data_IF_872870394373
#
_entry.id   IF_872870394373
#
_cell.length_a   1.000
_cell.length_b   1.000
_cell.length_c   1.000
_cell.angle_alpha   90.00
_cell.angle_beta   90.00
_cell.angle_gamma   90.00
#
_symmetry.space_group_name_H-M   'P 1'
#
loop_
_entity.id
_entity.type
_entity.pdbx_description
1 polymer ?
#
# COMPACT_ATOMS: atom_id res chain seq x y z
N UNK A 1 -17.18 -14.72 8.54
CA UNK A 1 -17.38 -12.77 8.97
C UNK A 1 -18.47 -12.52 9.53
N UNK A 2 -18.44 -11.83 10.41
CA UNK A 2 -19.72 -11.21 10.61
C UNK A 2 -19.74 -9.87 11.57
N UNK A 3 -19.57 -8.70 10.81
CA UNK A 3 -19.06 -7.88 10.90
C UNK A 3 -21.15 -7.08 11.21
N UNK A 4 -21.55 -6.62 12.40
CA UNK A 4 -22.81 -6.47 12.34
C UNK A 4 -23.33 -5.43 11.45
N UNK A 5 -24.53 -5.16 11.10
CA UNK A 5 -25.26 -4.07 10.43
C UNK A 5 -24.83 -2.84 11.13
N UNK A 6 -24.44 -2.75 12.45
CA UNK A 6 -24.62 -1.65 13.74
C UNK A 6 -23.32 -0.76 13.87
N UNK A 7 -22.48 -2.18 13.62
CA UNK A 7 -21.18 -1.61 13.10
C UNK A 7 -20.88 -1.13 11.76
N UNK A 8 -21.51 -1.02 11.01
CA UNK A 8 -21.43 -0.82 10.05
C UNK A 8 -22.01 0.43 9.28
N UNK A 9 -23.49 0.32 10.35
CA UNK A 9 -24.24 2.02 10.60
C UNK A 9 -23.20 3.01 11.41
N UNK A 10 -22.62 2.83 12.27
CA UNK A 10 -21.69 3.64 12.76
C UNK A 10 -20.73 3.97 12.54
N UNK A 11 -20.07 3.52 11.21
CA UNK A 11 -18.65 3.66 10.54
C UNK A 11 -19.19 4.40 9.35
N UNK A 12 -20.66 4.47 8.59
CA UNK A 12 -20.78 5.34 7.83
C UNK A 12 -21.24 6.64 8.41
N UNK A 13 -21.75 6.73 9.52
CA UNK A 13 -22.25 7.51 10.09
C UNK A 13 -21.24 8.64 10.43
N UNK A 14 -19.94 8.57 11.03
CA UNK A 14 -18.70 8.65 11.39
C UNK A 14 -17.32 8.73 10.89
N UNK A 15 -16.96 9.16 9.86
CA UNK A 15 -15.47 8.62 9.19
C UNK A 15 -14.26 8.26 10.84
N UNK A 16 -14.47 9.03 12.06
CA UNK A 16 -13.68 8.98 13.02
C UNK A 16 -14.02 7.91 13.83
N UNK A 17 -15.34 6.97 13.72
CA UNK A 17 -15.55 6.22 14.51
C UNK A 17 -14.76 5.05 14.91
N UNK A 18 -14.79 4.09 16.21
CA UNK A 18 -14.24 3.10 16.07
C UNK A 18 -14.24 1.81 15.84
N UNK A 19 -15.57 1.94 15.16
CA UNK A 19 -16.26 0.68 14.61
C UNK A 19 -15.12 0.00 12.96
N UNK A 20 -14.51 1.67 12.49
CA UNK A 20 -13.10 1.74 11.48
C UNK A 20 -12.34 0.21 11.75
N UNK A 21 -11.79 0.74 13.26
CA UNK A 21 -10.88 -0.12 13.69
C UNK A 21 -11.31 -1.96 13.39
N UNK A 22 -12.33 -2.06 14.20
CA UNK A 22 -13.35 -3.05 14.07
C UNK A 22 -13.39 -3.99 12.90
N UNK A 23 -13.90 -3.42 11.68
CA UNK A 23 -13.59 -3.49 10.34
C UNK A 23 -12.66 -4.26 9.53
N UNK A 24 -11.79 -3.17 10.14
CA UNK A 24 -9.85 -3.51 9.57
C UNK A 24 -9.77 -4.65 10.30
N UNK A 25 -9.86 -4.91 11.65
CA UNK A 25 -9.32 -6.46 12.43
C UNK A 25 -10.17 -7.59 11.90
N UNK A 26 -11.27 -7.22 11.13
CA UNK A 26 -12.39 -8.41 11.05
C UNK A 26 -11.66 -8.72 9.36
N UNK A 27 -11.74 -7.91 9.10
CA UNK A 27 -11.52 -8.03 7.32
C UNK A 27 -10.02 -8.21 7.15
N UNK A 28 -8.83 -7.86 8.22
CA UNK A 28 -7.78 -8.05 7.57
C UNK A 28 -6.97 -8.88 8.78
N UNK A 29 -5.98 -9.77 8.72
CA UNK A 29 -5.10 -10.25 9.93
C UNK A 29 -3.78 -10.54 9.11
N UNK A 30 -2.40 -9.60 9.86
CA UNK A 30 -1.66 -9.70 9.72
C UNK A 30 -0.74 -9.09 8.20
N UNK A 31 -1.39 -8.11 7.83
CA UNK A 31 -0.87 -7.44 6.50
C UNK A 31 -1.69 -8.20 5.63
N UNK A 32 -2.75 -9.07 5.53
CA UNK A 32 -3.56 -10.02 4.66
C UNK A 32 -4.80 -9.62 5.08
N UNK A 33 -5.97 -9.48 3.99
CA UNK A 33 -7.42 -9.38 3.97
C UNK A 33 -7.99 -10.65 3.45
N UNK A 34 -8.76 -11.38 4.03
CA UNK A 34 -9.59 -11.91 3.98
C UNK A 34 -10.26 -12.31 2.61
N UNK A 35 -10.20 -13.12 1.68
CA UNK A 35 -10.84 -13.01 0.48
C UNK A 35 -12.24 -12.43 0.88
N UNK A 36 -13.47 -13.06 1.55
CA UNK A 36 -14.64 -13.21 1.78
C UNK A 36 -14.59 -11.77 2.05
N UNK A 37 -13.92 -10.38 2.44
CA UNK A 37 -14.06 -9.46 2.97
C UNK A 37 -14.64 -8.95 1.69
N UNK A 38 -13.87 -9.22 0.13
CA UNK A 38 -14.87 -8.75 -0.89
C UNK A 38 -16.40 -8.43 -0.76
N UNK A 39 -17.11 -8.77 0.01
CA UNK A 39 -18.56 -8.79 -0.20
C UNK A 39 -18.94 -7.27 0.51
N UNK A 40 -17.56 -6.86 0.94
CA UNK A 40 -17.89 -5.31 1.78
C UNK A 40 -17.80 -4.15 0.58
N UNK A 41 -17.19 -4.55 -0.66
CA UNK A 41 -16.69 -3.94 -1.48
C UNK A 41 -17.86 -2.41 -2.00
N UNK A 42 -18.83 -3.13 -2.53
CA UNK A 42 -20.13 -2.30 -2.29
C UNK A 42 -20.40 -1.21 -1.76
N UNK A 43 -20.47 -1.66 0.12
CA UNK A 43 -20.92 -0.68 0.85
C UNK A 43 -19.64 0.23 1.09
N UNK A 44 -18.36 -0.16 0.90
CA UNK A 44 -16.98 0.86 1.21
C UNK A 44 -17.67 1.98 -0.19
N UNK A 45 -17.46 1.48 -1.35
CA UNK A 45 -18.04 2.15 -2.35
C UNK A 45 -19.04 3.41 -2.04
N UNK A 46 -20.24 3.30 -1.17
CA UNK A 46 -21.56 4.03 -0.93
C UNK A 46 -21.03 4.82 0.04
N UNK A 47 -20.52 4.15 1.03
CA UNK A 47 -20.01 5.04 2.03
C UNK A 47 -19.28 6.37 1.55
N UNK A 48 -18.04 5.54 0.93
CA UNK A 48 -16.90 6.65 0.87
C UNK A 48 -17.58 7.67 -0.58
N UNK A 49 -18.49 7.68 -0.84
CA UNK A 49 -18.91 8.32 -2.14
C UNK A 49 -19.69 9.73 -0.77
N UNK A 50 -20.27 9.17 -0.09
CA UNK A 50 -21.51 9.93 0.87
C UNK A 50 -20.15 10.60 1.78
N UNK A 51 -18.70 10.50 2.36
CA UNK A 51 -18.34 11.43 2.88
C UNK A 51 -17.73 12.32 2.15
N UNK A 52 -17.20 13.12 3.00
CA UNK A 52 -16.66 14.49 2.28
C UNK A 52 -15.11 13.99 1.89
N UNK A 53 -14.56 14.82 1.03
CA UNK A 53 -13.60 14.25 0.39
C UNK A 53 -12.52 13.96 1.27
N UNK A 54 -12.42 15.09 2.20
CA UNK A 54 -11.45 14.82 3.14
C UNK A 54 -11.37 13.65 3.85
N UNK A 55 -12.41 13.29 4.66
CA UNK A 55 -13.12 12.29 5.73
C UNK A 55 -12.99 10.41 4.84
N UNK A 56 -12.62 10.58 3.57
CA UNK A 56 -12.47 9.48 2.94
C UNK A 56 -11.51 7.95 2.84
N UNK A 57 -10.15 9.00 3.48
CA UNK A 57 -9.15 7.92 3.98
C UNK A 57 -8.84 6.45 4.08
N UNK A 58 -9.20 6.85 5.73
CA UNK A 58 -9.40 5.34 5.79
C UNK A 58 -10.44 4.31 5.83
N UNK A 59 -11.98 4.51 5.15
CA UNK A 59 -12.45 4.02 4.18
C UNK A 59 -11.92 3.43 2.49
N UNK A 60 -11.51 4.18 1.78
CA UNK A 60 -11.10 4.13 1.01
C UNK A 60 -9.90 2.80 1.13
N UNK A 61 -8.98 3.34 1.86
CA UNK A 61 -7.21 2.78 2.32
C UNK A 61 -7.89 1.26 2.72
N UNK A 62 -8.77 0.91 3.56
CA UNK A 62 -9.16 -0.63 3.67
C UNK A 62 -10.16 -1.18 2.41
N UNK A 63 -10.65 -0.16 1.75
CA UNK A 63 -11.17 -1.00 0.42
C UNK A 63 -9.92 -1.00 -0.55
N UNK A 64 -9.03 -0.83 -0.53
CA UNK A 64 -7.88 -1.14 -1.68
C UNK A 64 -7.03 -3.01 -0.96
N UNK A 65 -7.00 -2.43 0.51
CA UNK A 65 -6.31 -3.52 1.05
C UNK A 65 -7.45 -5.09 0.92
N UNK A 66 -8.72 -4.95 0.98
CA UNK A 66 -9.69 -5.77 0.88
C UNK A 66 -9.32 -6.01 -0.79
N UNK A 67 -9.67 -5.13 -1.60
CA UNK A 67 -9.59 -5.56 -3.30
C UNK A 67 -8.22 -6.39 -3.82
N UNK A 68 -7.38 -5.97 -2.77
CA UNK A 68 -5.84 -6.94 -3.23
C UNK A 68 -6.12 -8.46 -2.31
N UNK A 69 -6.62 -8.59 -1.72
CA UNK A 69 -7.26 -9.94 -1.24
C UNK A 69 -8.27 -10.73 -1.74
N UNK A 70 -9.07 -10.21 -1.88
CA UNK A 70 -9.69 -10.68 -3.17
C UNK A 70 -9.62 -11.75 -4.25
N UNK A 71 -10.49 -12.68 -4.53
CA UNK A 71 -10.11 -13.36 -5.42
C UNK A 71 -10.46 -13.06 -7.06
N UNK A 72 -9.74 -13.98 -8.13
CA UNK A 72 -10.23 -13.58 -9.16
C UNK A 72 -11.82 -13.11 -9.50
N UNK A 73 -12.95 -14.23 -9.07
CA UNK A 73 -14.06 -14.01 -8.98
C UNK A 73 -14.76 -13.13 -7.70
N UNK A 74 -14.52 -12.71 -7.08
CA UNK A 74 -14.43 -11.49 -6.31
C UNK A 74 -14.25 -10.14 -6.70
N UNK A 75 -13.23 -9.59 -7.57
CA UNK A 75 -12.89 -9.08 -8.38
C UNK A 75 -13.36 -8.83 -9.41
N UNK A 76 -13.89 -9.62 -10.37
CA UNK A 76 -14.49 -9.55 -11.79
C UNK A 76 -16.25 -8.76 -10.76
N UNK A 77 -16.81 -10.18 -9.58
CA UNK A 77 -17.82 -9.20 -8.96
C UNK A 77 -18.11 -8.51 -8.95
N UNK A 78 -17.28 -7.51 -8.10
CA UNK A 78 -17.33 -5.93 -8.12
C UNK A 78 -16.43 -5.38 -8.53
N UNK A 79 -16.23 -5.27 -10.12
CA UNK A 79 -15.12 -4.61 -10.26
C UNK A 79 -15.58 -2.89 -10.78
N UNK A 80 -17.40 -2.81 -10.69
CA UNK A 80 -17.79 -1.08 -10.92
C UNK A 80 -17.21 -0.96 -9.64
N UNK A 81 -17.12 -1.40 -8.52
CA UNK A 81 -17.18 -1.20 -7.28
C UNK A 81 -15.74 -0.48 -6.83
N UNK A 82 -14.57 -1.36 -7.48
CA UNK A 82 -13.40 -1.39 -7.23
C UNK A 82 -12.99 -0.11 -8.26
N UNK A 83 -13.56 0.18 -9.28
CA UNK A 83 -13.11 1.38 -10.40
C UNK A 83 -13.74 2.51 -9.69
N UNK A 84 -14.58 2.55 -9.03
CA UNK A 84 -15.22 4.07 -8.16
C UNK A 84 -14.28 4.14 -6.93
N UNK A 85 -13.90 3.19 -6.08
CA UNK A 85 -13.04 3.23 -5.07
C UNK A 85 -11.65 3.81 -5.19
N UNK A 86 -11.57 3.14 -6.58
CA UNK A 86 -9.86 3.60 -7.83
C UNK A 86 -9.92 5.03 -7.73
N UNK A 87 -11.02 5.49 -8.73
CA UNK A 87 -11.28 6.96 -8.37
C UNK A 87 -11.61 7.73 -7.39
N UNK A 88 -11.96 7.80 -6.42
CA UNK A 88 -12.01 8.06 -5.13
C UNK A 88 -10.46 8.29 -4.61
N UNK A 89 -9.72 7.03 -4.59
CA UNK A 89 -8.30 7.20 -4.13
C UNK A 89 -7.67 8.12 -4.79
N UNK A 90 -7.27 8.14 -5.88
CA UNK A 90 -6.85 8.82 -6.92
C UNK A 90 -6.83 10.59 -6.79
N UNK A 91 -8.32 10.64 -6.32
CA UNK A 91 -8.86 12.30 -6.09
C UNK A 91 -8.38 12.36 -4.70
N UNK A 92 -8.26 11.24 -3.75
CA UNK A 92 -7.77 12.10 -2.78
C UNK A 92 -5.97 12.18 -2.68
N UNK A 93 -5.30 11.43 -3.04
CA UNK A 93 -3.89 11.27 -2.80
C UNK A 93 -3.09 12.30 -3.17
N UNK A 94 -3.67 13.56 -3.61
CA UNK A 94 -2.63 14.50 -3.72
C UNK A 94 -2.54 15.42 -2.32
N UNK A 95 -3.74 15.75 -1.50
CA UNK A 95 -4.01 16.29 -0.68
C UNK A 95 -4.18 15.62 1.06
N UNK A 96 -3.05 13.69 0.83
CA UNK A 96 -3.27 13.37 1.88
C UNK A 96 -3.27 14.01 3.18
N UNK A 97 -3.80 13.31 4.23
CA UNK A 97 -3.42 14.21 5.53
C UNK A 97 -1.90 13.85 6.18
N UNK A 98 -0.94 12.57 5.74
CA UNK A 98 0.28 12.46 6.38
C UNK A 98 0.64 12.04 5.26
N UNK A 99 2.15 12.16 5.26
CA UNK A 99 2.96 10.51 4.59
C UNK A 99 2.73 9.59 4.63
N UNK A 100 2.15 8.98 6.00
CA UNK A 100 1.73 7.38 5.90
C UNK A 100 1.05 6.95 5.21
N UNK A 101 -0.37 8.51 5.47
CA UNK A 101 -1.35 8.49 4.54
C UNK A 101 -1.78 8.39 2.64
N UNK A 102 -0.38 9.06 2.87
CA UNK A 102 -0.31 9.15 1.40
C UNK A 102 0.52 7.41 0.60
N UNK A 103 1.47 7.15 1.39
CA UNK A 103 1.93 6.06 1.20
C UNK A 103 0.44 4.64 1.33
N UNK A 104 0.02 4.73 2.05
CA UNK A 104 -1.57 3.93 2.21
C UNK A 104 -2.42 4.17 1.06
N UNK A 105 -2.52 5.60 0.60
CA UNK A 105 -3.39 5.66 -0.63
C UNK A 105 -2.65 5.02 -2.12
N UNK A 106 -1.42 5.47 -1.97
CA UNK A 106 -0.56 4.75 -3.42
C UNK A 106 -1.04 3.05 -3.43
N UNK A 107 -0.71 2.56 -1.94
CA UNK A 107 -1.19 0.89 -1.73
C UNK A 107 -2.20 0.80 -1.96
N UNK A 108 -3.21 1.42 -2.06
CA UNK A 108 -4.82 1.07 -1.83
C UNK A 108 -5.08 1.41 -3.82
N UNK A 109 -4.51 2.18 -4.03
CA UNK A 109 -4.75 2.53 -5.76
C UNK A 109 -3.99 1.50 -6.54
N UNK A 110 -2.76 0.57 -5.72
CA UNK A 110 -1.93 -0.68 -6.61
C UNK A 110 -2.78 -1.91 -6.50
N UNK A 111 -3.76 -1.81 -5.02
CA UNK A 111 -4.38 -2.65 -4.91
C UNK A 111 -5.79 -3.05 -5.57
N UNK A 112 -6.50 -1.81 -5.90
CA UNK A 112 -7.93 -2.10 -6.62
C UNK A 112 -6.80 -2.35 -8.06
N UNK A 113 -5.97 -1.75 -8.75
CA UNK A 113 -5.50 -2.37 -9.69
C UNK A 113 -4.95 -3.52 -9.88
N UNK A 114 -4.64 -4.52 -8.90
CA UNK A 114 -4.23 -6.09 -8.87
C UNK A 114 -2.88 -5.99 -8.78
N UNK A 115 -2.30 -4.87 -7.97
CA UNK A 115 -0.55 -5.37 -7.97
C UNK A 115 -0.80 -5.79 -6.36
N UNK A 116 -0.04 -7.56 -6.20
CA UNK A 116 -0.27 -8.06 -5.62
C UNK A 116 1.30 -7.91 -4.72
N UNK A 117 2.45 -7.39 -5.43
CA UNK A 117 3.72 -7.30 -4.92
C UNK A 117 3.33 -5.81 -4.20
N UNK A 118 2.89 -4.80 -4.93
CA UNK A 118 3.71 -3.01 -4.61
C UNK A 118 2.20 -2.99 -3.58
N UNK A 119 1.28 -3.44 -3.96
CA UNK A 119 -0.07 -3.42 -3.01
C UNK A 119 0.17 -3.45 -1.44
N UNK A 120 1.31 -4.69 -1.64
CA UNK A 120 1.75 -4.96 -0.11
C UNK A 120 3.04 -4.28 0.66
N UNK A 121 4.62 -4.64 -0.41
CA UNK A 121 5.54 -4.38 -0.14
C UNK A 121 5.77 -2.58 0.17
N UNK A 122 5.14 -1.69 -0.03
CA UNK A 122 4.93 -0.26 -0.38
C UNK A 122 5.16 0.20 1.41
N UNK A 123 4.60 -1.09 2.41
CA UNK A 123 4.68 -0.28 3.70
C UNK A 123 5.81 -0.29 4.25
N UNK A 124 6.58 -1.06 3.58
CA UNK A 124 8.28 -0.85 4.14
C UNK A 124 8.65 0.94 4.11
N UNK A 125 8.33 1.44 3.34
CA UNK A 125 8.50 3.53 3.35
C UNK A 125 7.97 3.36 4.69
N UNK A 126 6.53 3.35 5.42
CA UNK A 126 5.99 3.65 6.51
C UNK A 126 6.93 3.02 7.56
N UNK A 127 7.33 1.98 7.54
CA UNK A 127 7.95 1.43 8.60
C UNK A 127 9.50 1.91 8.37
N UNK A 128 9.85 2.54 7.43
CA UNK A 128 11.32 3.78 7.43
C UNK A 128 12.50 2.42 7.07
N UNK A 129 12.54 1.57 7.00
CA UNK A 129 13.06 0.16 7.15
C UNK A 129 12.71 -0.96 6.87
N UNK A 130 13.82 -1.87 5.94
CA UNK A 130 13.19 -3.33 5.11
C UNK A 130 14.44 -3.92 5.54
N UNK A 131 13.84 -5.48 5.78
CA UNK A 131 14.80 -6.84 6.31
C UNK A 131 14.90 -7.28 4.90
N UNK A 132 16.22 -7.65 4.26
CA UNK A 132 16.84 -7.96 2.90
C UNK A 132 17.75 -9.31 2.76
N UNK A 133 17.55 -10.45 2.66
CA UNK A 133 18.53 -11.53 2.90
C UNK A 133 19.36 -11.22 1.48
N UNK A 134 20.39 -11.16 1.43
CA UNK A 134 21.74 -11.45 0.59
C UNK A 134 21.55 -12.85 -0.41
N UNK A 135 21.12 -12.50 -2.23
CA UNK A 135 20.89 -13.69 -2.41
C UNK A 135 21.89 -14.43 -2.78
N UNK A 136 23.25 -14.33 -2.40
CA UNK A 136 24.33 -15.05 -2.48
C UNK A 136 25.41 -15.17 -0.83
N UNK A 137 24.90 -15.08 -0.07
CA UNK A 137 25.70 -15.42 1.27
C UNK A 137 24.85 -15.31 2.24
N UNK A 138 23.12 -15.25 2.31
CA UNK A 138 22.03 -15.71 2.60
C UNK A 138 22.46 -14.74 3.85
N UNK A 139 23.17 -13.84 4.21
CA UNK A 139 22.91 -12.89 5.09
C UNK A 139 21.96 -12.54 5.12
N UNK A 140 21.91 -11.71 6.50
CA UNK A 140 20.11 -10.86 6.58
C UNK A 140 20.93 -9.50 7.04
N UNK A 141 20.16 -8.48 6.42
CA UNK A 141 20.40 -7.11 6.50
C UNK A 141 19.06 -6.33 6.86
N UNK A 142 19.00 -5.35 7.98
CA UNK A 142 17.75 -4.26 8.30
C UNK A 142 18.48 -3.05 7.52
N UNK A 143 17.72 -2.41 6.49
CA UNK A 143 18.67 -1.13 5.57
C UNK A 143 17.01 -0.49 6.35
N UNK A 144 17.66 1.69 6.47
CA UNK A 144 17.40 2.30 6.87
C UNK A 144 16.96 2.68 5.55
N UNK A 145 15.63 3.26 5.32
CA UNK A 145 14.71 3.87 4.28
C UNK A 145 14.91 5.45 4.41
N UNK A 146 15.13 5.64 5.70
CA UNK A 146 14.92 7.27 6.04
C UNK A 146 15.86 8.43 5.65
N UNK A 147 17.11 7.53 6.00
CA UNK A 147 18.68 8.24 6.39
C UNK A 147 19.23 8.37 5.04
N UNK A 148 19.87 9.36 4.64
CA UNK A 148 21.13 9.62 3.80
C UNK A 148 22.06 8.70 3.52
N UNK A 149 22.41 8.55 5.08
CA UNK A 149 23.89 7.71 5.15
C UNK A 149 23.05 6.19 4.78
N UNK A 150 22.29 5.73 3.82
CA UNK A 150 21.52 4.90 3.97
C UNK A 150 22.39 4.01 3.04
N UNK A 151 23.10 2.74 3.33
CA UNK A 151 24.10 1.53 2.44
C UNK A 151 23.45 1.34 1.14
N UNK A 152 22.39 2.30 0.83
CA UNK A 152 21.50 2.14 -0.81
C UNK A 152 21.87 3.03 -1.68
N UNK A 153 21.92 2.60 -2.94
CA UNK A 153 22.54 3.31 -4.10
C UNK A 153 20.82 3.77 -4.72
N UNK A 154 20.86 5.10 -4.36
CA UNK A 154 19.12 5.60 -4.79
C UNK A 154 18.98 5.28 -5.98
N UNK A 155 17.47 4.62 -6.72
CA UNK A 155 17.51 4.69 -8.00
C UNK A 155 16.00 4.40 -8.45
N UNK A 156 15.35 4.76 -9.25
CA UNK A 156 13.62 4.29 -9.81
C UNK A 156 14.09 3.03 -10.78
N UNK A 157 13.76 1.99 -10.46
CA UNK A 157 14.59 0.35 -11.30
C UNK A 157 13.38 -0.20 -12.28
N UNK A 158 12.24 0.86 -12.01
CA UNK A 158 11.09 0.30 -13.24
C UNK A 158 10.13 1.43 -13.49
N UNK A 159 8.97 1.38 -14.43
CA UNK A 159 7.99 2.41 -15.02
C UNK A 159 7.01 2.68 -13.29
N UNK A 160 6.97 1.51 -13.01
CA UNK A 160 6.15 1.78 -11.36
C UNK A 160 7.00 3.21 -10.54
N UNK A 161 8.22 2.69 -10.12
CA UNK A 161 9.42 3.44 -9.46
C UNK A 161 8.89 4.89 -9.74
N UNK A 162 9.04 5.10 -11.18
CA UNK A 162 9.20 6.23 -11.68
C UNK A 162 7.79 7.41 -11.58
N UNK A 163 6.37 6.78 -11.35
CA UNK A 163 5.12 6.77 -11.53
C UNK A 163 5.09 7.25 -9.74
N UNK A 164 5.45 6.15 -8.92
CA UNK A 164 4.90 6.53 -7.59
C UNK A 164 5.63 7.86 -6.75
N UNK A 165 6.81 7.79 -7.48
CA UNK A 165 8.55 9.09 -7.21
C UNK A 165 7.39 10.39 -7.53
N UNK A 166 6.99 10.35 -9.07
CA UNK A 166 6.45 11.73 -9.16
C UNK A 166 5.00 12.11 -8.90
N UNK A 167 4.42 11.29 -8.18
CA UNK A 167 2.99 11.67 -7.34
C UNK A 167 3.55 11.91 -6.44
N UNK A 168 4.33 11.70 -6.14
CA UNK A 168 4.62 12.13 -4.57
C UNK A 168 5.61 13.66 -4.44
N UNK A 169 6.36 13.48 -5.43
CA UNK A 169 7.01 15.10 -5.93
C UNK A 169 5.87 15.87 -6.05
N UNK A 170 5.01 15.59 -6.83
CA UNK A 170 3.79 16.28 -7.19
C UNK A 170 3.09 16.78 -6.01
N UNK A 171 2.30 15.78 -5.04
CA UNK A 171 1.83 16.09 -4.04
C UNK A 171 3.27 16.88 -3.03
N UNK A 172 4.44 17.27 -3.30
CA UNK A 172 5.21 18.06 -2.10
C UNK A 172 5.89 16.95 -1.32
N UNK A 173 5.70 15.86 -1.33
CA UNK A 173 6.09 14.47 -0.18
C UNK A 173 7.83 14.11 -0.07
N UNK A 174 8.17 15.13 -0.20
CA UNK A 174 10.01 15.03 -0.73
C UNK A 174 10.24 13.62 0.25
N UNK A 175 9.93 13.88 1.39
CA UNK A 175 10.31 12.52 2.30
C UNK A 175 10.47 10.79 1.57
N UNK A 176 8.66 10.84 1.32
CA UNK A 176 8.55 10.08 0.03
C UNK A 176 8.85 9.53 -0.78
N UNK A 177 9.04 10.35 -1.70
CA UNK A 177 9.79 10.53 -2.54
C UNK A 177 10.97 10.13 -3.04
N UNK A 178 11.86 10.66 -1.55
CA UNK A 178 13.36 10.22 -1.37
C UNK A 178 13.90 8.71 -0.64
N UNK A 179 12.58 7.85 0.12
CA UNK A 179 11.99 6.76 0.77
C UNK A 179 11.87 5.75 -0.63
N UNK A 180 11.57 6.15 -1.66
CA UNK A 180 11.17 5.75 -3.07
C UNK A 180 12.08 5.54 -3.86
N UNK A 181 12.86 6.43 -3.88
CA UNK A 181 14.08 5.99 -4.42
C UNK A 181 15.50 5.40 -3.81
N UNK A 182 15.66 5.13 -2.53
CA UNK A 182 15.72 3.97 -1.75
C UNK A 182 15.08 2.71 -1.99
N UNK A 183 14.10 2.53 -1.94
CA UNK A 183 13.23 1.08 -2.30
C UNK A 183 13.35 0.62 -3.06
N UNK A 184 13.34 1.65 -4.00
CA UNK A 184 13.67 1.00 -6.01
C UNK A 184 15.36 1.06 -5.95
N UNK A 185 16.20 1.05 -4.89
CA UNK A 185 17.28 1.30 -5.01
C UNK A 185 18.54 0.22 -5.28
N UNK A 186 19.71 0.16 -5.11
CA UNK A 186 20.64 -0.81 -5.20
C UNK A 186 21.60 -1.27 -3.98
N UNK A 187 21.12 -2.35 -2.92
CA UNK A 187 22.01 -2.70 -2.03
C UNK A 187 23.20 -2.98 -2.25
N UNK A 188 24.41 -3.15 -1.89
CA UNK A 188 25.77 -4.33 -2.07
C UNK A 188 26.07 -4.53 -0.57
N UNK A 189 25.44 -5.57 -0.52
CA UNK A 189 26.08 -6.49 0.59
C UNK A 189 27.48 -6.84 1.06
N UNK A 190 27.51 -5.86 2.56
CA UNK A 190 29.25 -5.89 3.10
C UNK A 190 29.69 -6.89 3.02
N UNK A 191 29.04 -8.04 2.91
CA UNK A 191 29.84 -9.57 3.80
C UNK A 191 30.23 -10.09 2.26
N UNK A 192 29.82 -10.15 1.19
CA UNK A 192 30.41 -10.96 0.06
C UNK A 192 30.17 -9.98 -1.28
N UNK A 193 30.00 -8.62 -0.98
CA UNK A 193 30.14 -7.76 -2.28
C UNK A 193 28.87 -7.77 -3.22
N UNK A 194 28.23 -8.68 -3.11
CA UNK A 194 27.21 -8.92 -4.32
C UNK A 194 26.01 -7.73 -3.81
N UNK A 195 26.24 -7.15 -5.68
CA UNK A 195 25.15 -6.03 -5.84
C UNK A 195 23.70 -6.69 -6.24
N UNK A 196 22.42 -6.21 -5.76
CA UNK A 196 21.19 -6.52 -6.44
C UNK A 196 20.32 -5.26 -6.17
N UNK A 197 19.10 -4.95 -6.95
CA UNK A 197 18.07 -4.20 -6.68
C UNK A 197 16.99 -4.87 -5.60
N UNK A 198 16.84 -3.75 -5.06
CA UNK A 198 15.78 -4.92 -3.61
C UNK A 198 14.70 -4.91 -4.03
N UNK A 199 13.58 -3.37 -4.59
CA UNK A 199 13.07 -3.65 -5.74
C UNK A 199 12.55 -5.52 -6.19
N UNK A 200 13.61 -5.37 -6.84
CA UNK A 200 13.13 -6.53 -7.74
C UNK A 200 13.45 -8.27 -6.63
N UNK A 201 14.11 -7.94 -5.97
CA UNK A 201 14.73 -8.93 -5.13
C UNK A 201 12.94 -9.25 -4.19
N UNK A 202 12.53 -8.17 -3.40
CA UNK A 202 11.22 -8.34 -3.26
C UNK A 202 10.17 -9.32 -4.01
N UNK A 203 10.40 -8.85 -4.90
CA UNK A 203 9.77 -9.05 -6.01
C UNK A 203 9.58 -10.34 -6.80
N UNK A 204 11.14 -11.25 -5.81
CA UNK A 204 11.06 -12.83 -6.32
C UNK A 204 11.56 -12.66 -7.46
N UNK A 205 12.15 -11.45 -8.44
CA UNK A 205 12.72 -11.38 -9.65
C UNK A 205 13.96 -11.98 -9.42
N UNK A 206 14.69 -13.05 -9.78
CA UNK A 206 15.77 -13.27 -10.02
C UNK A 206 16.25 -13.86 -11.59
N UNK A 207 17.45 -12.70 -11.32
CA UNK A 207 18.07 -12.02 -12.58
C UNK A 207 19.32 -13.59 -12.72
N UNK A 208 18.95 -14.41 -13.61
CA UNK A 208 20.03 -15.29 -14.19
C UNK A 208 20.76 -14.37 -15.26
#
# INVERSE_FOLDING_TARGET
>A
MMISSEVLASAAADPTSLAWDFIWQESCHQGTCDPASAVLLPWLAQTCAAFAREDREKAVVLAGFIALGADDAGRAAYADEITTLRALAVDRLPSASSDSMFVYLQQAILGFDGDEIWGKELDHLNDGEIDVQCPECDEEWLLDLESEDSRIESGLSSGLARRLHAEAVQAGRGSVAARLTRLFGRFSCPDCGTRFNLADHLAGISYQ
#
